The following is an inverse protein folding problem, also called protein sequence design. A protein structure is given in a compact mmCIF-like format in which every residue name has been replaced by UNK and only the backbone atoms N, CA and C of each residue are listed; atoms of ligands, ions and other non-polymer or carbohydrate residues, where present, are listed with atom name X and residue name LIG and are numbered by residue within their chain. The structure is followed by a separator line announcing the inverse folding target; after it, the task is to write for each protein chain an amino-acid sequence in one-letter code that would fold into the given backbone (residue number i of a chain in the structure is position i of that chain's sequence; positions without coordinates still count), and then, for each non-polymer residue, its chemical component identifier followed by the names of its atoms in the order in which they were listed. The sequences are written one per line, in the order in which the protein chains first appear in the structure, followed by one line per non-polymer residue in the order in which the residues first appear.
data_IF_053986085040
#
_entry.id   IF_053986085040
#
_cell.length_a   1.000
_cell.length_b   1.000
_cell.length_c   1.000
_cell.angle_alpha   90.00
_cell.angle_beta   90.00
_cell.angle_gamma   90.00
#
_symmetry.space_group_name_H-M   'P 1'
#
loop_
_entity.id
_entity.type
_entity.pdbx_description
1 polymer ?
#
# COMPACT_ATOMS: atom_id res chain seq x y z
N UNK A 1 -5.55 17.13 -15.09
CA UNK A 1 -4.24 17.52 -14.30
C UNK A 1 -3.96 15.86 -14.60
N UNK A 2 -2.85 15.85 -15.06
CA UNK A 2 -2.17 14.52 -15.08
C UNK A 2 -0.92 14.08 -14.25
N UNK A 3 -0.68 13.21 -13.74
CA UNK A 3 0.25 12.82 -12.42
C UNK A 3 1.20 11.67 -12.95
N UNK A 4 2.14 11.94 -12.29
CA UNK A 4 3.80 10.67 -12.52
C UNK A 4 3.40 9.87 -11.24
N UNK A 5 3.22 8.10 -11.41
CA UNK A 5 3.58 7.74 -10.14
C UNK A 5 4.89 7.29 -10.07
N UNK A 6 5.61 6.88 -8.92
CA UNK A 6 6.90 6.43 -9.24
C UNK A 6 7.16 5.45 -7.54
N UNK A 7 7.47 4.17 -7.84
CA UNK A 7 7.82 2.93 -6.76
C UNK A 7 8.87 3.24 -6.06
N UNK A 8 8.78 3.64 -5.17
CA UNK A 8 9.73 3.76 -3.95
C UNK A 8 9.94 2.23 -3.20
N UNK A 9 11.21 1.99 -3.29
CA UNK A 9 11.55 0.04 -2.57
C UNK A 9 12.29 0.70 -1.50
N UNK A 10 11.69 0.15 -0.55
CA UNK A 10 11.73 0.87 1.03
C UNK A 10 12.25 -0.68 2.01
N UNK A 11 12.99 -2.03 1.25
CA UNK A 11 12.91 -3.21 1.34
C UNK A 11 12.36 -4.42 0.80
N UNK A 12 12.68 -5.61 1.61
CA UNK A 12 11.68 -6.46 0.93
C UNK A 12 11.45 -7.69 2.19
N UNK A 13 11.17 -8.63 2.32
CA UNK A 13 10.62 -9.88 3.11
C UNK A 13 11.27 -10.92 1.85
N UNK A 14 12.02 -11.81 2.16
CA UNK A 14 12.34 -13.20 0.98
C UNK A 14 11.76 -14.44 1.82
N UNK A 15 11.63 -15.04 0.88
CA UNK A 15 11.17 -16.45 1.19
C UNK A 15 9.21 -16.59 1.49
N UNK A 16 8.51 -15.45 1.14
CA UNK A 16 7.12 -14.92 1.10
C UNK A 16 6.49 -16.37 0.40
N UNK A 17 5.73 -17.45 0.85
CA UNK A 17 4.84 -18.34 0.08
C UNK A 17 3.85 -17.53 -1.03
N UNK A 18 4.14 -17.71 -1.78
CA UNK A 18 3.36 -17.49 -2.74
C UNK A 18 1.71 -17.91 -2.71
N UNK A 19 1.75 -18.83 -2.16
CA UNK A 19 0.05 -19.27 -1.87
C UNK A 19 -0.91 -18.49 -0.98
N UNK A 20 -0.16 -17.55 0.17
CA UNK A 20 -0.25 -16.28 0.67
C UNK A 20 -0.77 -15.29 0.06
N UNK A 21 0.10 -15.15 -0.76
CA UNK A 21 0.20 -13.89 -1.30
C UNK A 21 -1.20 -13.76 -2.77
N UNK A 22 -1.35 -15.15 -3.15
CA UNK A 22 -2.72 -15.37 -3.96
C UNK A 22 -2.81 -16.37 -3.83
N UNK A 23 -4.28 -16.88 -2.90
CA UNK A 23 -4.64 -17.69 -1.84
C UNK A 23 -4.97 -19.35 -2.42
N UNK A 24 -3.95 -20.40 -2.27
CA UNK A 24 -3.84 -21.65 -2.45
C UNK A 24 -3.72 -21.58 -3.79
N UNK A 25 -2.85 -20.41 -4.81
CA UNK A 25 -2.25 -20.90 -5.68
C UNK A 25 -0.81 -21.08 -5.65
N UNK A 26 0.10 -21.64 -6.89
CA UNK A 26 1.11 -22.30 -6.59
C UNK A 26 1.78 -22.59 -5.00
N UNK A 27 1.45 -23.82 -4.39
CA UNK A 27 2.20 -24.48 -3.85
C UNK A 27 3.22 -25.08 -3.51
N UNK A 28 3.98 -24.41 -2.68
CA UNK A 28 5.68 -24.65 -2.90
C UNK A 28 6.50 -24.02 -3.36
N UNK A 29 5.84 -22.47 -3.92
CA UNK A 29 6.62 -21.31 -4.52
C UNK A 29 6.63 -20.36 -3.04
N UNK A 30 8.19 -19.98 -3.45
CA UNK A 30 8.32 -18.35 -2.63
C UNK A 30 8.28 -17.24 -3.45
N UNK A 31 8.63 -16.31 -3.26
CA UNK A 31 8.51 -14.60 -4.05
C UNK A 31 9.40 -13.96 -2.84
N UNK A 32 10.28 -13.14 -3.46
CA UNK A 32 10.54 -12.00 -2.63
C UNK A 32 9.06 -10.80 -3.06
N UNK A 33 9.01 -10.32 -1.29
CA UNK A 33 7.48 -9.38 -0.82
C UNK A 33 8.44 -8.06 -0.90
N UNK A 34 8.71 -6.92 -2.01
CA UNK A 34 8.96 -6.04 -1.86
C UNK A 34 8.05 -4.96 -0.97
N UNK A 35 8.19 -3.58 -0.30
CA UNK A 35 7.59 -3.07 0.90
C UNK A 35 7.68 -1.42 0.09
N UNK A 36 6.51 -1.18 -0.15
CA UNK A 36 7.16 0.21 -1.05
C UNK A 36 6.14 1.38 -0.30
N UNK A 37 6.89 2.43 -0.71
CA UNK A 37 6.27 4.11 -0.85
C UNK A 37 5.59 4.18 -2.05
N UNK A 38 4.63 4.67 -2.82
CA UNK A 38 4.12 5.50 -3.56
C UNK A 38 4.45 6.77 -3.86
N UNK A 39 5.11 7.44 -4.35
CA UNK A 39 5.20 8.67 -4.75
C UNK A 39 3.96 8.75 -5.67
N UNK A 40 3.98 9.44 -5.78
CA UNK A 40 2.20 10.50 -6.88
C UNK A 40 2.66 12.21 -6.68
N UNK A 41 2.90 12.49 -8.36
CA UNK A 41 3.78 13.66 -8.52
C UNK A 41 2.51 14.16 -9.94
N UNK A 42 1.74 14.84 -9.32
CA UNK A 42 1.16 16.02 -9.91
C UNK A 42 2.03 16.91 -11.35
N UNK A 43 1.48 17.14 -12.41
CA UNK A 43 1.62 18.26 -13.04
C UNK A 43 2.27 19.59 -12.47
N UNK A 44 1.76 20.04 -11.31
CA UNK A 44 2.44 21.23 -10.41
C UNK A 44 3.20 20.76 -10.07
N UNK A 45 3.82 19.66 -9.60
CA UNK A 45 4.98 19.21 -8.37
C UNK A 45 4.72 19.17 -7.39
N UNK A 46 3.27 19.23 -7.35
CA UNK A 46 2.62 18.45 -5.67
C UNK A 46 2.14 17.04 -5.59
N UNK A 47 2.88 16.53 -4.43
CA UNK A 47 3.45 15.18 -3.78
C UNK A 47 2.31 14.38 -3.22
N UNK A 48 1.63 13.68 -3.22
CA UNK A 48 1.02 12.79 -2.50
C UNK A 48 1.41 11.63 -2.17
N UNK A 49 1.73 10.89 -1.02
CA UNK A 49 2.61 9.51 -0.48
C UNK A 49 1.14 8.74 -0.60
N UNK A 50 1.19 7.34 -1.00
CA UNK A 50 0.52 6.34 -0.53
C UNK A 50 1.25 5.37 0.05
N UNK A 51 1.35 5.05 1.86
CA UNK A 51 1.50 4.50 2.71
C UNK A 51 3.59 5.17 3.02
N UNK A 52 3.62 4.77 4.25
CA UNK A 52 5.23 5.17 4.60
C UNK A 52 5.94 3.90 4.49
N UNK A 53 5.48 2.51 4.14
CA UNK A 53 6.39 1.25 4.37
C UNK A 53 6.82 0.89 5.97
N UNK A 54 7.64 -0.43 5.90
CA UNK A 54 7.92 -0.49 7.34
C UNK A 54 8.33 -0.40 7.89
N UNK A 55 8.24 -0.33 8.96
CA UNK A 55 9.74 0.19 10.49
C UNK A 55 11.18 -0.57 9.76
N UNK A 56 12.05 -0.22 10.63
CA UNK A 56 13.51 -0.88 11.01
C UNK A 56 13.30 -2.26 10.68
N UNK A 57 14.09 -2.60 10.12
CA UNK A 57 14.58 -3.98 9.43
C UNK A 57 14.85 -4.95 10.19
N UNK A 58 15.75 -4.13 11.56
CA UNK A 58 15.50 -5.17 12.60
C UNK A 58 14.15 -5.64 13.49
N UNK A 59 13.04 -4.19 13.69
CA UNK A 59 12.34 -4.86 14.29
C UNK A 59 11.21 -5.85 13.64
N UNK A 60 11.49 -5.31 12.18
CA UNK A 60 10.11 -6.05 11.45
C UNK A 60 10.71 -8.04 11.47
N UNK A 61 12.23 -7.88 11.48
CA UNK A 61 13.10 -9.30 11.63
C UNK A 61 12.44 -10.16 13.06
N UNK A 62 12.68 -9.06 13.95
CA UNK A 62 12.11 -9.90 15.54
C UNK A 62 10.71 -9.81 15.60
N UNK A 63 10.06 -9.34 14.92
CA UNK A 63 8.18 -9.45 15.12
C UNK A 63 7.51 -9.84 14.01
N UNK A 64 7.92 -9.88 13.34
CA UNK A 64 7.06 -10.27 12.35
C UNK A 64 7.86 -11.10 11.07
N UNK A 65 9.05 -10.87 10.54
CA UNK A 65 9.45 -12.03 9.48
C UNK A 65 10.95 -11.22 8.87
N UNK A 66 11.01 -12.24 8.35
CA UNK A 66 12.79 -11.99 7.71
C UNK A 66 12.38 -10.90 7.03
N UNK A 67 13.37 -9.85 6.96
CA UNK A 67 13.47 -8.89 6.50
C UNK A 67 14.67 -8.03 5.84
N UNK A 68 14.56 -7.65 5.20
CA UNK A 68 16.25 -7.09 4.52
C UNK A 68 15.74 -5.80 3.61
N UNK A 69 16.92 -4.86 4.07
CA UNK A 69 16.70 -3.69 3.60
C UNK A 69 18.31 -2.78 3.32
N UNK A 70 18.54 -2.50 2.38
CA UNK A 70 19.75 -1.74 1.93
C UNK A 70 19.47 0.00 2.65
N UNK A 71 21.13 0.48 2.78
CA UNK A 71 21.03 1.71 2.95
C UNK A 71 20.55 2.34 2.50
N UNK A 72 20.09 2.01 0.92
CA UNK A 72 19.70 3.46 0.14
C UNK A 72 18.31 2.74 0.01
N UNK A 73 17.97 1.69 0.43
CA UNK A 73 16.40 1.51 0.90
C UNK A 73 15.98 2.28 2.16
N UNK A 74 16.47 2.65 2.73
CA UNK A 74 15.95 3.47 3.61
C UNK A 74 15.08 4.60 3.69
N UNK A 75 13.73 4.75 3.91
CA UNK A 75 12.98 5.41 3.55
C UNK A 75 12.93 6.72 3.64
N UNK A 76 14.06 7.52 4.03
CA UNK A 76 14.26 8.09 3.75
C UNK A 76 15.21 8.71 2.83
N UNK A 77 16.27 8.14 2.61
CA UNK A 77 17.23 7.85 2.02
C UNK A 77 16.24 7.62 -0.08
N UNK A 78 15.79 6.43 0.08
CA UNK A 78 14.80 5.89 -0.93
C UNK A 78 14.13 7.19 -1.42
N UNK A 79 13.36 8.05 -0.27
CA UNK A 79 12.38 9.53 -1.12
C UNK A 79 13.33 10.48 -1.01
N UNK A 80 14.88 10.85 -0.94
CA UNK A 80 15.79 11.62 -0.91
C UNK A 80 15.87 11.71 -2.39
N UNK A 81 16.08 9.99 -2.76
CA UNK A 81 16.66 9.73 -4.33
C UNK A 81 15.61 9.92 -5.24
N UNK A 82 13.99 9.56 -4.88
CA UNK A 82 12.88 9.86 -5.75
C UNK A 82 12.80 11.22 -5.93
N UNK A 83 13.43 12.14 -5.48
CA UNK A 83 13.54 14.03 -5.46
C UNK A 83 12.46 14.25 -4.29
N UNK A 84 12.17 13.38 -3.41
CA UNK A 84 11.32 13.67 -2.08
C UNK A 84 12.04 14.27 -0.66
N UNK A 85 11.24 15.56 -0.34
CA UNK A 85 11.59 16.08 0.89
C UNK A 85 10.33 15.46 1.74
N UNK A 86 10.54 14.62 2.43
CA UNK A 86 9.48 14.38 3.23
C UNK A 86 8.51 15.54 4.12
N UNK A 87 9.69 16.65 4.66
CA UNK A 87 9.26 17.74 5.65
C UNK A 87 8.10 18.56 4.45
N UNK A 88 8.21 18.52 2.98
CA UNK A 88 7.55 18.73 2.21
C UNK A 88 6.07 18.75 1.65
N UNK A 89 6.02 17.24 2.20
CA UNK A 89 4.47 16.50 1.85
C UNK A 89 3.51 16.86 2.59
N UNK A 90 2.69 17.58 2.22
CA UNK A 90 1.34 17.68 2.82
C UNK A 90 0.17 16.83 3.25
N UNK A 91 0.13 15.80 1.90
CA UNK A 91 -0.65 14.66 2.55
C UNK A 91 0.16 12.90 1.94
N UNK A 92 -0.68 12.11 2.86
CA UNK A 92 0.04 10.96 3.37
C UNK A 92 -1.76 10.05 3.00
N UNK A 93 -1.62 9.09 2.24
CA UNK A 93 -2.85 8.25 2.57
C UNK A 93 -2.53 6.89 3.02
N UNK A 94 -2.97 6.62 3.68
CA UNK A 94 -2.60 5.06 4.25
C UNK A 94 -3.89 4.18 3.31
N UNK A 95 -3.25 3.47 3.09
CA UNK A 95 -4.48 2.42 2.55
C UNK A 95 -5.06 1.85 2.83
N UNK A 96 -3.85 0.93 4.19
CA UNK A 96 -4.66 0.60 5.43
C UNK A 96 -3.80 0.53 6.58
N UNK A 97 -3.42 -0.14 7.59
CA UNK A 97 -3.19 0.46 9.05
C UNK A 97 -2.52 -0.92 9.18
N UNK A 98 -1.65 -2.14 8.36
CA UNK A 98 -0.77 -3.42 8.69
C UNK A 98 0.37 -2.07 8.80
N UNK A 99 1.14 -3.06 9.44
CA UNK A 99 2.84 -2.56 10.20
C UNK A 99 3.62 -2.04 9.20
N UNK A 100 3.57 -2.65 7.63
CA UNK A 100 4.19 -2.40 6.57
C UNK A 100 3.70 -1.57 5.47
N UNK A 101 2.75 -0.39 6.12
CA UNK A 101 2.04 0.20 5.25
C UNK A 101 1.90 1.78 5.97
N UNK A 102 2.10 1.95 7.72
CA UNK A 102 2.16 2.99 8.61
C UNK A 102 3.47 2.68 9.38
N UNK A 103 4.65 2.45 8.99
CA UNK A 103 5.85 2.43 9.67
C UNK A 103 6.52 3.39 9.85
N UNK A 104 6.55 4.36 8.61
CA UNK A 104 7.30 5.50 9.04
C UNK A 104 6.58 6.98 8.86
N UNK A 105 5.14 6.77 9.29
CA UNK A 105 5.00 7.71 9.50
C UNK A 105 5.39 9.43 10.45
N UNK A 106 6.50 9.08 11.08
CA UNK A 106 7.12 10.08 11.56
C UNK A 106 7.41 11.29 10.63
N UNK A 107 8.78 10.36 9.72
CA UNK A 107 8.77 11.11 8.22
C UNK A 107 8.42 12.13 8.00
N UNK A 108 6.93 12.19 7.85
CA UNK A 108 6.35 13.34 7.24
C UNK A 108 5.55 14.35 8.27
N UNK A 109 6.69 14.91 8.74
CA UNK A 109 6.24 16.09 10.00
C UNK A 109 4.35 17.37 9.53
N UNK A 110 4.55 17.54 8.56
CA UNK A 110 3.93 18.27 8.06
C UNK A 110 2.72 17.68 7.43
N UNK A 111 2.59 16.64 7.00
CA UNK A 111 1.54 15.99 6.41
C UNK A 111 0.32 15.86 7.22
N UNK A 112 -1.10 16.29 6.42
CA UNK A 112 -2.05 15.34 6.79
C UNK A 112 -2.44 14.03 6.29
N UNK A 113 -3.07 12.84 7.34
CA UNK A 113 -2.84 11.58 7.08
C UNK A 113 -4.45 10.83 6.68
N UNK A 114 -4.51 10.10 5.42
CA UNK A 114 -6.10 10.00 5.07
C UNK A 114 -6.21 8.38 5.27
N UNK A 115 -6.85 7.99 6.17
CA UNK A 115 -7.69 6.60 6.20
C UNK A 115 -9.20 7.17 6.16
N UNK A 116 -9.82 5.19 6.09
CA UNK A 116 -11.01 4.76 6.33
C UNK A 116 -11.11 4.92 7.75
N UNK A 117 -12.18 5.38 8.04
CA UNK A 117 -13.02 5.48 9.33
C UNK A 117 -12.88 3.99 9.71
N UNK A 118 -13.60 3.77 9.18
CA UNK A 118 -13.89 1.71 9.66
C UNK A 118 -12.12 0.99 9.61
N UNK A 119 -10.93 1.45 9.09
CA UNK A 119 -9.95 1.13 9.20
C UNK A 119 -9.31 1.24 10.44
N UNK A 120 -9.58 2.63 11.23
CA UNK A 120 -9.05 2.99 12.71
C UNK A 120 -9.18 1.86 13.83
N UNK A 121 -11.23 1.93 13.49
CA UNK A 121 -11.93 1.12 14.10
C UNK A 121 -11.52 0.01 14.65
N UNK A 122 -11.12 -0.92 12.88
CA UNK A 122 -11.00 -2.41 13.16
C UNK A 122 -9.28 -1.84 13.95
N UNK A 123 -8.31 -1.32 13.77
CA UNK A 123 -7.11 -1.63 13.80
C UNK A 123 -6.96 -1.36 15.48
N UNK A 124 -7.96 -0.35 16.44
CA UNK A 124 -7.85 -0.55 17.44
C UNK A 124 -8.52 -1.86 18.43
N UNK A 125 -9.19 -2.71 17.96
CA UNK A 125 -9.19 -4.54 18.14
C UNK A 125 -9.52 -5.16 17.21
N UNK A 126 -8.41 -5.58 16.53
CA UNK A 126 -8.50 -6.64 15.24
C UNK A 126 -8.82 -8.22 15.92
N UNK A 127 -9.42 -8.70 14.81
CA UNK A 127 -9.39 -10.54 14.62
C UNK A 127 -8.16 -10.72 15.30
N UNK A 128 -8.02 -12.16 16.47
CA UNK A 128 -6.41 -12.35 16.80
C UNK A 128 -6.15 -13.19 15.92
N UNK A 129 -6.29 -13.59 14.58
CA UNK A 129 -5.70 -13.49 13.36
C UNK A 129 -4.95 -12.52 12.75
N UNK A 130 -5.50 -11.53 13.01
CA UNK A 130 -4.66 -10.24 12.61
C UNK A 130 -3.92 -9.00 13.28
N UNK A 131 -4.36 -9.21 14.75
CA UNK A 131 -3.30 -8.64 15.35
C UNK A 131 -1.67 -8.10 15.58
N UNK A 132 -1.26 -9.47 14.82
CA UNK A 132 0.72 -9.45 14.66
C UNK A 132 0.97 -8.26 13.41
N UNK A 133 -0.38 -8.14 12.15
CA UNK A 133 -0.41 -7.08 11.56
C UNK A 133 -0.34 -5.93 11.89
N UNK A 134 -1.39 -5.69 12.97
CA UNK A 134 -1.80 -4.30 13.61
C UNK A 134 -0.59 -3.87 14.11
N UNK A 135 0.36 -4.87 14.86
CA UNK A 135 1.00 -4.26 16.47
C UNK A 135 0.20 -4.15 17.09
N UNK A 136 -0.84 -4.99 17.51
CA UNK A 136 -1.87 -4.02 18.13
C UNK A 136 -1.91 -4.44 19.97
N UNK A 137 -2.26 -3.90 20.21
CA UNK A 137 -1.90 -3.16 21.95
C UNK A 137 -2.36 -4.78 23.00
N UNK A 138 -3.03 -5.52 22.61
CA UNK A 138 -2.89 -7.00 22.56
C UNK A 138 -2.01 -8.32 22.53
N UNK A 139 -1.33 -7.71 22.09
CA UNK A 139 -0.07 -8.43 22.21
C UNK A 139 1.66 -7.23 22.45
N UNK A 140 1.08 -6.28 23.44
CA UNK A 140 2.27 -5.24 23.51
C UNK A 140 2.68 -4.61 22.59
N UNK A 141 1.75 -4.19 21.84
CA UNK A 141 2.73 -3.37 20.62
C UNK A 141 2.10 -1.49 21.45
N UNK A 142 2.39 -0.74 21.12
CA UNK A 142 1.85 0.32 20.67
C UNK A 142 1.98 1.04 18.91
N UNK A 143 0.55 0.61 18.20
CA UNK A 143 0.45 0.85 17.29
C UNK A 143 1.13 2.10 16.59
N UNK A 144 2.01 2.19 15.68
CA UNK A 144 2.72 3.68 15.31
C UNK A 144 2.15 4.65 14.42
N UNK A 145 1.14 4.17 13.87
CA UNK A 145 -0.29 4.76 13.46
C UNK A 145 -0.78 6.26 14.12
N UNK A 146 -0.61 5.43 15.64
CA UNK A 146 -1.24 6.24 17.20
C UNK A 146 -0.54 7.42 17.15
N UNK A 147 0.85 7.83 17.21
CA UNK A 147 1.65 8.96 17.36
C UNK A 147 1.11 9.90 15.82
N UNK A 148 0.26 9.34 14.84
CA UNK A 148 -0.36 10.72 14.14
C UNK A 148 -1.68 11.02 14.18
N UNK A 149 -2.49 9.85 14.99
CA UNK A 149 -3.81 10.63 14.71
C UNK A 149 -4.15 12.07 15.06
N UNK A 150 -3.46 12.83 15.50
CA UNK A 150 -3.75 14.16 15.67
C UNK A 150 -3.47 15.05 14.09
N UNK A 151 -3.40 14.50 13.59
CA UNK A 151 -2.91 15.10 12.49
C UNK A 151 -3.78 13.96 10.79
N UNK A 152 -5.04 13.19 11.87
CA UNK A 152 -5.47 11.97 10.69
C UNK A 152 -6.86 12.86 10.54
N UNK A 153 -6.97 12.47 9.02
CA UNK A 153 -8.71 13.04 8.42
C UNK A 153 -9.48 11.66 8.42
N UNK A 154 -9.54 11.36 9.23
CA UNK A 154 -11.11 10.20 8.93
C UNK A 154 -12.03 10.43 8.05
N UNK A 155 -11.75 9.57 6.41
CA UNK A 155 -13.18 9.53 5.90
C UNK A 155 -14.03 8.47 5.50
N UNK A 156 -14.80 8.05 5.12
CA UNK A 156 -15.69 7.16 4.39
C UNK A 156 -16.16 7.24 3.37
N UNK A 157 -16.14 5.81 2.54
CA UNK A 157 -16.29 5.57 1.61
C UNK A 157 -15.46 6.39 0.33
N UNK A 158 -15.44 6.46 -0.95
CA UNK A 158 -14.84 7.23 -1.62
C UNK A 158 -14.48 8.60 -1.64
N UNK A 159 -13.38 9.10 -1.85
CA UNK A 159 -13.13 10.44 -1.85
C UNK A 159 -12.24 11.21 -2.86
N UNK A 160 -12.75 12.42 -3.26
CA UNK A 160 -11.83 12.79 -4.54
C UNK A 160 -10.92 13.88 -3.56
N UNK A 161 -9.50 13.64 -3.35
CA UNK A 161 -8.49 14.29 -2.94
C UNK A 161 -8.48 15.51 -3.57
N UNK A 162 -8.33 15.87 -5.05
CA UNK A 162 -7.95 16.85 -5.90
C UNK A 162 -8.69 16.34 -7.34
N UNK A 163 -8.50 16.95 -8.22
CA UNK A 163 -8.43 16.44 -9.48
C UNK A 163 -7.43 15.78 -9.91
N UNK A 164 -8.43 14.44 -10.76
CA UNK A 164 -7.20 13.28 -11.20
C UNK A 164 -6.29 12.88 -9.88
N UNK A 165 -7.26 13.02 -8.56
CA UNK A 165 -6.83 12.00 -7.67
C UNK A 165 -7.81 11.49 -6.59
N UNK A 166 -8.35 10.35 -6.51
CA UNK A 166 -9.82 9.45 -5.91
C UNK A 166 -8.52 8.45 -5.20
N UNK A 167 -9.81 8.41 -4.05
CA UNK A 167 -9.22 7.67 -2.79
C UNK A 167 -10.57 6.89 -3.28
N UNK A 168 -10.51 5.25 -3.14
CA UNK A 168 -11.49 3.98 -3.89
C UNK A 168 -11.56 3.34 -2.28
N UNK A 169 -12.65 2.92 -1.91
CA UNK A 169 -12.72 2.45 -0.49
C UNK A 169 -13.20 0.83 -1.35
N UNK A 170 -12.04 0.04 -0.83
CA UNK A 170 -11.80 -1.71 -1.58
C UNK A 170 -12.03 -2.55 -0.23
N UNK A 171 -13.18 -2.78 0.71
CA UNK A 171 -12.88 -3.21 1.49
C UNK A 171 -12.71 -5.07 0.96
N UNK A 172 -12.39 -5.85 2.00
CA UNK A 172 -12.12 -7.40 1.59
C UNK A 172 -10.70 -7.49 2.54
N UNK A 173 -9.31 -6.74 2.19
CA UNK A 173 -8.35 -7.21 2.68
C UNK A 173 -8.24 -6.60 4.42
N UNK A 174 -8.40 -5.60 4.67
CA UNK A 174 -9.38 -5.03 5.42
C UNK A 174 -10.76 -4.40 5.74
N UNK A 175 -11.07 -3.68 6.34
CA UNK A 175 -12.49 -3.18 6.40
C UNK A 175 -12.78 -2.01 6.02
N UNK A 176 -10.98 -1.22 5.84
CA UNK A 176 -11.10 0.09 5.53
C UNK A 176 -10.08 0.20 4.46
N UNK A 177 -9.60 -0.73 3.71
CA UNK A 177 -8.52 -1.31 2.56
C UNK A 177 -9.22 0.44 1.63
N UNK A 178 -7.60 0.73 1.13
CA UNK A 178 -8.49 1.98 -0.10
C UNK A 178 -7.34 1.79 -1.30
N UNK A 179 -7.64 1.81 -2.32
CA UNK A 179 -7.02 2.08 -3.66
C UNK A 179 -6.94 3.59 -3.99
N UNK A 180 -5.59 3.89 -4.05
CA UNK A 180 -5.42 5.34 -4.47
C UNK A 180 -5.47 5.17 -6.39
N UNK A 181 -7.01 5.77 -6.75
CA UNK A 181 -6.67 6.08 -8.09
C UNK A 181 -5.76 7.43 -8.58
N UNK A 182 -4.96 7.67 -9.94
CA UNK A 182 -4.65 8.28 -10.10
C UNK A 182 -4.82 8.39 -11.87
N UNK A 183 -5.16 9.71 -12.37
CA UNK A 183 -5.28 10.29 -13.48
C UNK A 183 -3.90 10.36 -14.00
N UNK A 184 -3.66 9.92 -15.02
CA UNK A 184 -2.33 9.97 -16.18
C UNK A 184 -2.45 10.03 -17.31
N UNK A 185 -1.72 10.67 -18.28
CA UNK A 185 -1.50 10.64 -19.34
C UNK A 185 -1.81 9.19 -20.60
N UNK A 186 -1.49 8.02 -19.86
CA UNK A 186 -1.93 6.99 -20.44
C UNK A 186 -2.95 6.01 -19.79
N UNK A 187 -3.87 6.57 -19.24
CA UNK A 187 -5.40 6.40 -18.48
C UNK A 187 -5.43 6.04 -16.99
N UNK A 188 -6.34 6.01 -16.01
CA UNK A 188 -6.57 5.60 -14.95
C UNK A 188 -5.58 4.60 -14.32
N UNK A 189 -4.81 4.63 -13.39
CA UNK A 189 -4.12 3.77 -12.98
C UNK A 189 -4.51 3.86 -11.00
N UNK A 190 -4.50 2.36 -10.59
CA UNK A 190 -5.39 2.51 -8.98
C UNK A 190 -4.04 1.01 -8.59
N UNK A 191 -3.43 2.13 -7.18
CA UNK A 191 -2.77 1.70 -6.74
C UNK A 191 -3.45 0.76 -5.26
N UNK A 192 -3.56 -0.54 -5.85
CA UNK A 192 -4.25 -1.49 -5.01
C UNK A 192 -3.76 -1.97 -3.86
N UNK A 193 -2.30 -1.52 -3.17
CA UNK A 193 -1.76 -1.84 -1.88
C UNK A 193 -2.29 -3.43 -1.90
N UNK A 194 -2.23 -4.05 -0.58
CA UNK A 194 -2.81 -5.37 -0.16
C UNK A 194 -4.34 -6.07 -1.18
N UNK A 195 -4.71 -5.41 -1.49
CA UNK A 195 -5.79 -5.78 -1.84
C UNK A 195 -5.56 -6.76 -3.35
N UNK A 196 -4.60 -6.18 -3.88
CA UNK A 196 -3.67 -7.04 -4.77
C UNK A 196 -2.02 -6.49 -4.44
N UNK A 197 -1.71 -7.67 -3.69
CA UNK A 197 -0.38 -8.07 -3.75
C UNK A 197 0.31 -8.55 -4.69
N UNK A 198 0.06 -9.12 -5.72
CA UNK A 198 0.79 -9.60 -7.01
C UNK A 198 0.18 -8.96 -7.82
N UNK A 199 0.48 -9.48 -9.44
CA UNK A 199 -0.57 -8.89 -10.77
C UNK A 199 -1.54 -10.14 -10.70
N UNK A 200 -1.09 -11.32 -10.32
CA UNK A 200 -1.93 -12.47 -10.38
C UNK A 200 -3.59 -11.80 -9.60
N UNK A 201 -3.13 -11.20 -8.58
CA UNK A 201 -4.56 -10.85 -8.26
C UNK A 201 -5.28 -10.31 -8.54
N UNK A 202 -4.72 -9.72 -9.59
CA UNK A 202 -5.95 -8.72 -10.72
C UNK A 202 -6.34 -9.55 -12.03
N UNK A 203 -4.85 -10.29 -12.35
CA UNK A 203 -4.63 -10.31 -13.80
C UNK A 203 -5.68 -12.22 -14.04
N UNK A 204 -5.71 -12.53 -13.08
CA UNK A 204 -5.88 -13.87 -12.18
C UNK A 204 -4.99 -15.09 -12.19
N UNK A 205 -5.36 -16.32 -11.85
CA UNK A 205 -4.20 -17.27 -11.89
C UNK A 205 -4.88 -18.75 -12.10
N UNK A 206 -4.66 -19.82 -12.46
CA UNK A 206 -5.11 -20.90 -13.11
C UNK A 206 -6.57 -20.41 -13.61
N UNK A 207 -7.51 -21.36 -13.04
CA UNK A 207 -8.94 -21.22 -13.91
C UNK A 207 -9.41 -20.08 -13.38
N UNK A 208 -9.06 -19.00 -12.11
CA UNK A 208 -9.68 -17.71 -11.67
C UNK A 208 -9.15 -16.60 -12.34
N UNK A 209 -10.38 -16.01 -12.91
CA UNK A 209 -9.79 -14.85 -13.30
C UNK A 209 -9.77 -13.59 -12.09
N UNK A 210 -9.95 -13.75 -11.41
CA UNK A 210 -9.20 -12.69 -9.60
C UNK A 210 -8.68 -13.83 -8.72
N UNK A 211 -7.87 -13.23 -7.76
CA UNK A 211 -7.53 -14.67 -6.84
C UNK A 211 -7.14 -13.57 -5.83
N UNK A 212 -8.12 -13.41 -4.63
CA UNK A 212 -7.47 -12.96 -3.53
C UNK A 212 -6.71 -13.37 -2.45
N UNK A 213 -5.94 -12.79 -1.54
CA UNK A 213 -5.02 -12.75 -1.06
C UNK A 213 -5.27 -13.94 0.50
N UNK A 214 -4.17 -14.49 1.08
CA UNK A 214 -5.04 -15.34 2.62
C UNK A 214 -5.56 -14.63 3.34
N UNK A 215 -4.45 -13.61 3.89
CA UNK A 215 -4.85 -12.59 4.60
C UNK A 215 -6.39 -11.28 4.19
N UNK A 216 -7.45 -11.82 4.42
CA UNK A 216 -8.59 -11.04 4.44
C UNK A 216 -9.34 -11.06 5.94
N UNK A 217 -9.95 -9.88 5.75
CA UNK A 217 -11.72 -9.71 6.88
C UNK A 217 -12.61 -10.75 6.09
N UNK A 218 -12.87 -9.93 4.70
CA UNK A 218 -14.21 -10.06 4.16
C UNK A 218 -14.05 -10.90 3.05
N UNK A 219 -14.27 -12.24 2.23
CA UNK A 219 -13.99 -12.61 1.16
C UNK A 219 -15.19 -12.39 0.04
N UNK A 220 -16.78 -11.72 0.12
CA UNK A 220 -17.56 -11.34 -0.44
C UNK A 220 -17.01 -9.39 -0.69
N UNK A 221 -16.59 -9.29 0.46
CA UNK A 221 -16.14 -7.87 -0.03
C UNK A 221 -15.15 -7.61 -0.71
N UNK A 222 -14.31 -8.92 -0.66
CA UNK A 222 -12.72 -8.66 -1.68
C UNK A 222 -13.01 -9.01 -2.98
N UNK A 223 -14.09 -9.55 -3.34
CA UNK A 223 -14.70 -9.76 -4.74
C UNK A 223 -15.42 -8.69 -5.06
N UNK A 224 -16.15 -8.16 -4.80
CA UNK A 224 -16.91 -6.77 -5.08
C UNK A 224 -15.85 -5.79 -5.71
N UNK A 225 -14.67 -5.81 -4.57
CA UNK A 225 -14.31 -4.67 -4.34
C UNK A 225 -12.95 -4.93 -6.15
N UNK A 226 -12.78 -6.65 -6.17
CA UNK A 226 -11.89 -6.76 -7.58
C UNK A 226 -13.24 -5.84 -9.05
N UNK A 227 -14.65 -5.94 -8.57
CA UNK A 227 -15.32 -5.34 -9.62
C UNK A 227 -15.33 -3.60 -9.63
N UNK A 228 -15.36 -3.33 -8.41
CA UNK A 228 -15.15 -1.60 -8.03
C UNK A 228 -13.95 -1.21 -9.21
N UNK A 229 -12.35 -2.01 -8.74
CA UNK A 229 -11.62 -1.53 -9.36
C UNK A 229 -11.19 -1.71 -10.58
N UNK A 230 -12.46 -2.70 -11.43
CA UNK A 230 -12.24 -3.24 -13.19
C UNK A 230 -13.33 -1.80 -13.59
N UNK A 231 -14.45 -1.26 -12.83
CA UNK A 231 -14.97 0.45 -13.14
C UNK A 231 -14.35 1.77 -12.91
N UNK A 232 -12.95 1.73 -11.94
CA UNK A 232 -12.49 2.85 -11.54
C UNK A 232 -10.81 2.85 -12.51
N UNK A 233 -10.26 1.41 -13.00
CA UNK A 233 -9.07 1.90 -13.12
C UNK A 233 -8.73 0.81 -14.90
N UNK A 234 -8.29 1.63 -15.44
CA UNK A 234 -7.39 1.25 -16.90
C UNK A 234 -6.53 -0.36 -16.49
N UNK A 235 -5.48 0.26 -15.24
CA UNK A 235 -4.19 -0.52 -14.81
C UNK A 235 -4.27 -0.18 -13.54
N UNK A 236 -4.36 -1.73 -12.44
CA UNK A 236 -3.54 -2.01 -11.08
C UNK A 236 -2.67 -2.14 -11.16
N UNK A 237 -1.65 -1.76 -10.26
CA UNK A 237 -0.70 -1.89 -9.63
C UNK A 237 -0.53 -2.54 -8.09
N UNK A 238 -0.19 -3.75 -8.13
CA UNK A 238 0.17 -4.46 -6.87
C UNK A 238 0.58 -3.59 -5.49
N UNK A 239 0.74 -4.40 -4.60
CA UNK A 239 1.47 -3.55 -3.33
C UNK A 239 2.65 -4.24 -3.21
N UNK A 240 3.13 -5.47 -3.28
CA UNK A 240 4.07 -6.41 -2.93
C UNK A 240 4.45 -7.39 -4.19
N UNK A 241 4.74 -7.23 -5.36
CA UNK A 241 5.28 -7.56 -6.67
C UNK A 241 6.91 -6.75 -7.04
N UNK A 242 7.49 -7.49 -6.60
CA UNK A 242 8.90 -6.80 -7.61
C UNK A 242 8.92 -6.51 -8.65
N UNK A 243 7.78 -6.83 -9.89
CA UNK A 243 7.70 -6.24 -11.19
C UNK A 243 7.12 -4.79 -11.37
N UNK A 244 6.66 -4.55 -9.82
CA UNK A 244 6.57 -2.89 -10.31
C UNK A 244 7.97 -1.79 -10.32
N UNK A 245 9.04 -2.09 -9.70
CA UNK A 245 10.29 -1.87 -10.16
C UNK A 245 10.65 -1.74 -11.62
N UNK A 246 9.76 -2.90 -12.62
CA UNK A 246 10.57 -2.93 -13.75
C UNK A 246 10.31 -1.63 -14.65
N UNK A 247 9.89 -0.44 -14.27
CA UNK A 247 9.75 0.64 -14.74
C UNK A 247 9.86 1.77 -13.35
N UNK A 248 10.66 2.86 -14.16
CA UNK A 248 10.93 3.76 -12.73
C UNK A 248 9.88 4.73 -12.63
N UNK A 249 8.88 4.77 -13.75
CA UNK A 249 7.57 5.62 -13.12
C UNK A 249 6.54 5.30 -14.32
N UNK A 250 5.21 5.10 -13.57
CA UNK A 250 4.50 4.71 -14.49
C UNK A 250 3.51 6.29 -14.66
N UNK A 251 3.01 6.71 -16.04
CA UNK A 251 3.30 5.82 -17.11
C UNK A 251 4.89 5.85 -17.67
N UNK A 252 5.14 5.05 -18.17
CA UNK A 252 6.89 5.13 -18.30
C UNK A 252 6.54 6.67 -19.32
N UNK A 253 7.79 7.19 -19.07
CA UNK A 253 9.05 8.30 -19.28
C UNK A 253 9.68 7.68 -20.57
N UNK A 254 8.92 7.93 -21.74
CA UNK A 254 9.70 7.86 -22.94
C UNK A 254 10.88 8.89 -22.82
N UNK A 255 12.24 8.36 -22.40
CA UNK A 255 13.33 9.25 -22.62
C UNK A 255 13.93 9.15 -23.69
N UNK A 256 13.71 9.89 -24.63
CA UNK A 256 13.95 9.58 -26.06
C UNK A 256 15.33 10.01 -26.03
#
# INVERSE_FOLDING_TARGET
MTSQIVPVRVGRAPGIRRADLLWGQHPGETVESPHVIWVVRDDRGDVTILDTGSPDAEWVTRHHRPFERTAEEEPAAALAAAGVDPAAVRTVVLSHLHYDHCGNNHLFPNAEFVVQRSEVAYAVAPYPVHQAAYEAPALGFTPRWLATMDRTRLIEGDVTLRPGLRLLHIPGHTPGMTALVVDTAAGRYALAGDHCAQFENWRGAGPYRVVPSRTHVNLADYYRSFDRLAEHADVVLPGHDMRVFDQASYPAVDRG
#
